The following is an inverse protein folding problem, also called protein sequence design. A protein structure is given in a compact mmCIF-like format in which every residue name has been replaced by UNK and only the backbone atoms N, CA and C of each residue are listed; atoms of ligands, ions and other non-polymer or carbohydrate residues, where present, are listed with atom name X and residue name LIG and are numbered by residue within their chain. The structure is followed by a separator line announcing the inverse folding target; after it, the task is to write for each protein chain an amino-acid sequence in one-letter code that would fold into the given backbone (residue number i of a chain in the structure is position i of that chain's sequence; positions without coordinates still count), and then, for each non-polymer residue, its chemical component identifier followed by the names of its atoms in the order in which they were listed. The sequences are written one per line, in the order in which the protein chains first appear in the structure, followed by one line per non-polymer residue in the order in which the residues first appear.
data_IF_521849401313
#
_entry.id   IF_521849401313
#
_cell.length_a   1.000
_cell.length_b   1.000
_cell.length_c   1.000
_cell.angle_alpha   90.00
_cell.angle_beta   90.00
_cell.angle_gamma   90.00
#
_symmetry.space_group_name_H-M   'P 1'
#
loop_
_entity.id
_entity.type
_entity.pdbx_description
1 polymer ?
#
# COMPACT_ATOMS: atom_id res chain seq x y z
N UNK A 1 7.65 -15.75 6.44
CA UNK A 1 6.76 -15.69 5.78
C UNK A 1 6.68 -14.60 5.09
N UNK A 2 6.20 -14.09 3.59
CA UNK A 2 5.78 -12.63 3.41
C UNK A 2 3.86 -12.82 4.08
N UNK A 3 3.38 -11.64 4.58
CA UNK A 3 2.39 -11.98 5.61
C UNK A 3 1.43 -11.10 4.28
N UNK A 4 0.10 -10.77 4.37
CA UNK A 4 -0.90 -9.87 3.50
C UNK A 4 -0.20 -8.19 3.80
N UNK A 5 -0.34 -7.84 5.48
CA UNK A 5 0.39 -6.63 5.48
C UNK A 5 1.77 -6.42 4.63
N UNK A 6 2.66 -6.96 4.59
CA UNK A 6 3.93 -7.06 3.89
C UNK A 6 3.58 -6.79 2.02
N UNK A 7 2.68 -7.66 1.54
CA UNK A 7 2.94 -7.57 0.27
C UNK A 7 1.69 -6.24 0.00
N UNK A 8 1.00 -6.33 0.52
CA UNK A 8 0.19 -5.29 0.85
C UNK A 8 0.77 -3.50 0.49
N UNK A 9 2.38 -3.39 1.86
CA UNK A 9 3.20 -2.19 2.24
C UNK A 9 3.79 -2.28 0.76
N UNK A 10 4.43 -3.38 0.48
CA UNK A 10 5.75 -3.66 -1.08
C UNK A 10 4.74 -3.03 -2.31
N UNK A 11 3.66 -3.20 -2.20
CA UNK A 11 2.47 -2.72 -3.38
C UNK A 11 2.07 -1.33 -3.68
N UNK A 12 2.00 -0.48 -2.36
CA UNK A 12 1.58 0.98 -1.92
C UNK A 12 2.88 1.72 -1.89
N UNK A 13 3.80 1.24 -1.77
CA UNK A 13 5.41 1.59 -2.13
C UNK A 13 5.72 1.64 -3.69
N UNK A 14 5.49 0.36 -4.20
CA UNK A 14 5.90 0.58 -5.76
C UNK A 14 4.88 1.32 -6.95
N UNK A 15 3.50 1.61 -6.22
CA UNK A 15 2.71 2.41 -7.31
C UNK A 15 3.05 4.11 -6.81
N UNK A 16 3.46 4.24 -5.48
CA UNK A 16 4.17 5.51 -5.44
C UNK A 16 5.24 5.69 -5.66
N UNK A 17 6.17 5.00 -5.73
CA UNK A 17 6.78 5.23 -6.68
C UNK A 17 7.48 5.65 -7.85
N UNK A 18 6.16 4.39 -8.81
CA UNK A 18 6.00 4.94 -9.94
C UNK A 18 5.03 5.75 -10.60
N UNK A 19 4.06 7.07 -9.38
CA UNK A 19 3.98 8.32 -8.91
C UNK A 19 5.05 9.28 -8.88
N UNK A 20 6.35 9.23 -8.65
CA UNK A 20 7.15 9.73 -8.18
C UNK A 20 6.86 10.60 -6.79
N UNK A 21 6.01 10.29 -6.42
CA UNK A 21 5.43 10.71 -4.87
C UNK A 21 6.72 10.14 -3.69
N UNK A 22 7.09 11.32 -2.77
CA UNK A 22 7.69 10.75 -1.41
C UNK A 22 6.20 10.29 -0.54
N UNK A 23 7.01 9.52 0.68
CA UNK A 23 6.09 9.22 1.25
C UNK A 23 5.58 10.28 2.08
N UNK A 24 5.68 11.39 2.36
CA UNK A 24 5.30 12.61 2.70
C UNK A 24 4.27 12.95 2.00
N UNK A 25 4.47 12.79 1.03
CA UNK A 25 3.22 13.48 -0.38
C UNK A 25 2.08 12.68 -0.34
N UNK A 26 2.67 11.38 -0.61
CA UNK A 26 1.72 10.04 0.33
C UNK A 26 0.85 10.36 0.78
N UNK A 27 1.12 10.72 1.77
CA UNK A 27 0.76 11.16 4.00
C UNK A 27 -0.22 12.46 3.64
N UNK A 28 0.50 13.29 2.75
CA UNK A 28 -0.19 14.50 2.70
C UNK A 28 -1.49 14.15 1.19
N UNK A 29 -1.79 13.45 1.02
CA UNK A 29 -2.81 13.48 -0.12
C UNK A 29 -3.55 12.13 0.40
N UNK A 30 -3.38 11.30 1.16
CA UNK A 30 -4.00 10.36 1.32
C UNK A 30 -4.86 10.33 3.17
N UNK A 31 -4.48 11.92 3.37
CA UNK A 31 -4.74 12.68 4.93
C UNK A 31 -4.44 11.69 6.17
N UNK A 32 -3.35 11.18 6.29
CA UNK A 32 -2.47 10.51 7.19
C UNK A 32 -1.30 11.13 7.76
N UNK A 33 -0.58 10.46 8.84
CA UNK A 33 0.19 10.66 9.74
C UNK A 33 1.87 10.08 8.02
N UNK A 34 2.59 10.97 7.97
CA UNK A 34 3.78 10.25 7.36
C UNK A 34 4.88 8.97 8.09
N UNK A 35 4.65 8.73 9.41
CA UNK A 35 5.08 8.00 9.93
C UNK A 35 3.97 6.62 9.57
N UNK A 36 2.88 6.56 9.88
CA UNK A 36 2.04 5.40 9.50
C UNK A 36 2.23 4.87 7.67
N UNK A 37 2.32 5.75 6.82
CA UNK A 37 2.86 5.47 5.42
C UNK A 37 4.40 4.99 5.61
N UNK A 38 5.44 5.03 6.18
CA UNK A 38 6.20 4.34 6.46
C UNK A 38 6.07 3.17 7.09
N UNK A 39 5.23 2.97 8.02
CA UNK A 39 4.88 1.48 8.67
C UNK A 39 4.26 0.80 7.83
N UNK A 40 3.19 1.28 7.11
CA UNK A 40 2.32 0.20 6.13
C UNK A 40 3.37 0.03 4.98
N UNK A 41 4.27 0.39 4.71
CA UNK A 41 5.27 -0.20 3.17
C UNK A 41 6.35 -0.65 3.91
N UNK A 42 6.71 -0.93 5.33
CA UNK A 42 7.34 -2.35 6.09
C UNK A 42 6.66 -3.17 6.31
N UNK A 43 4.94 -2.86 6.55
CA UNK A 43 4.18 -4.31 6.85
C UNK A 43 4.47 -4.47 8.48
N UNK A 44 4.56 -3.28 8.87
CA UNK A 44 4.28 -3.02 10.86
C UNK A 44 3.01 -3.04 10.65
N UNK A 45 1.77 -2.50 9.91
CA UNK A 45 0.53 -1.92 10.27
C UNK A 45 -0.32 -2.58 8.89
N UNK A 46 -1.71 -3.12 9.74
CA UNK A 46 -2.62 -3.82 8.75
C UNK A 46 -3.48 -2.39 8.63
N UNK A 47 -3.94 -1.76 7.32
CA UNK A 47 -4.59 -0.91 7.44
C UNK A 47 -5.93 -1.00 7.30
N UNK A 48 -6.83 0.04 7.85
CA UNK A 48 -8.09 -0.24 8.33
C UNK A 48 -8.77 -0.02 6.77
N UNK A 49 -10.10 -0.82 6.39
CA UNK A 49 -10.72 -0.11 5.38
C UNK A 49 -10.87 1.14 4.52
N UNK A 50 -10.32 2.13 5.64
CA UNK A 50 -11.04 3.78 4.65
C UNK A 50 -9.54 4.51 4.40
N UNK A 51 -8.63 3.33 5.49
CA UNK A 51 -7.20 3.39 4.68
C UNK A 51 -6.70 3.47 3.60
N UNK A 52 -7.13 1.83 3.24
CA UNK A 52 -7.08 1.14 1.80
C UNK A 52 -7.97 2.72 0.81
N UNK A 53 -8.66 2.77 1.25
CA UNK A 53 -9.83 3.78 0.10
C UNK A 53 -8.86 5.70 -0.06
N UNK A 54 -8.36 5.50 1.29
CA UNK A 54 -7.75 7.16 0.87
C UNK A 54 -6.06 6.55 0.55
N UNK A 55 -5.83 5.68 0.35
CA UNK A 55 -4.41 5.50 -0.07
C UNK A 55 -4.74 5.00 -1.60
N UNK A 56 -5.48 4.49 -2.02
CA UNK A 56 -6.31 3.92 -3.21
C UNK A 56 -6.10 5.06 -4.42
N UNK A 57 -7.31 6.27 -3.70
CA UNK A 57 -7.59 7.55 -3.95
C UNK A 57 -6.38 8.39 -3.86
N UNK A 58 -5.42 9.01 -3.33
CA UNK A 58 -4.08 9.42 -3.22
C UNK A 58 -3.45 8.70 -4.19
N UNK A 59 -3.31 7.87 -4.20
CA UNK A 59 -2.25 6.84 -5.41
C UNK A 59 -3.01 6.36 -6.55
N UNK A 60 -3.87 7.58 -7.25
CA UNK A 60 -4.97 7.51 -8.29
C UNK A 60 -4.89 5.90 -9.10
N UNK A 61 -5.50 5.01 -8.42
CA UNK A 61 -5.72 4.17 -8.34
C UNK A 61 -7.16 3.47 -8.12
N UNK A 62 -7.33 2.14 -8.00
CA UNK A 62 -8.61 1.38 -7.61
C UNK A 62 -8.10 0.34 -6.03
N UNK A 63 -9.03 0.19 -5.02
CA UNK A 63 -8.69 -0.74 -4.02
C UNK A 63 -8.27 -1.44 -4.50
N UNK A 64 -9.52 -2.42 -5.83
CA UNK A 64 -9.18 -3.25 -6.37
C UNK A 64 -7.95 -3.35 -6.94
N UNK A 65 -7.40 -2.99 -7.62
CA UNK A 65 -6.22 -3.12 -8.21
C UNK A 65 -4.88 -3.06 -7.00
N UNK A 66 -5.09 -2.99 -6.32
CA UNK A 66 -3.94 -2.86 -5.10
C UNK A 66 -4.03 -4.26 -4.32
N UNK A 67 -5.29 -4.73 -4.08
CA UNK A 67 -5.86 -5.75 -2.87
C UNK A 67 -5.33 -6.82 -4.17
N UNK A 68 -5.96 -6.93 -5.85
CA UNK A 68 -5.63 -8.02 -6.42
C UNK A 68 -4.22 -8.23 -6.96
N UNK A 69 -3.23 -7.30 -6.92
CA UNK A 69 -1.75 -7.63 -6.73
C UNK A 69 -1.09 -8.07 -5.54
N UNK A 70 -1.60 -8.37 -4.16
CA UNK A 70 -1.50 -8.19 -3.60
C UNK A 70 -2.45 -9.97 -3.10
N UNK A 71 -3.49 -10.50 -3.88
CA UNK A 71 -3.72 -11.67 -3.94
C UNK A 71 -2.86 -12.38 -5.12
N UNK A 72 -2.77 -11.83 -6.16
CA UNK A 72 -1.84 -12.65 -6.87
C UNK A 72 -0.87 -12.87 -6.06
N UNK A 73 -0.22 -12.19 -5.65
CA UNK A 73 1.23 -12.47 -5.60
C UNK A 73 1.35 -13.60 -3.86
N UNK A 74 0.21 -13.09 -3.29
CA UNK A 74 -0.05 -14.28 -2.22
C UNK A 74 -0.63 -15.87 -2.58
N UNK A 75 -1.00 -15.83 -3.78
CA UNK A 75 -1.67 -17.00 -4.21
C UNK A 75 -0.23 -17.79 -5.04
N UNK A 76 0.48 -17.00 -5.88
CA UNK A 76 1.88 -17.86 -6.73
C UNK A 76 2.42 -18.91 -5.40
N UNK A 77 2.66 -20.18 -6.32
CA UNK A 77 2.80 -21.27 -5.26
C UNK A 77 4.53 -20.89 -5.33
N UNK A 78 5.03 -21.05 -4.09
CA UNK A 78 6.48 -20.87 -3.65
C UNK A 78 7.28 -22.32 -4.27
N UNK A 79 7.91 -21.69 -6.18
CA UNK A 79 8.70 -22.38 -6.64
C UNK A 79 10.16 -21.99 -5.33
#
# INVERSE_FOLDING_TARGET
MKTAERLFGEEVKKVRALRGLTQEDLAREADIHPTYVSQLERGLKSPTLHIILSLARALETSAVDLLGEVEKRASKPRR
#
